data_IF_349216026550
#
_entry.id   IF_349216026550
#
_cell.length_a   1.000
_cell.length_b   1.000
_cell.length_c   1.000
_cell.angle_alpha   90.00
_cell.angle_beta   90.00
_cell.angle_gamma   90.00
#
_symmetry.space_group_name_H-M   'P 1'
#
loop_
_entity.id
_entity.type
_entity.pdbx_description
1 polymer ?
#
# COMPACT_ATOMS: atom_id res chain seq x y z
N UNK A 1 3.76 13.81 -4.79
CA UNK A 1 2.36 13.78 -4.73
C UNK A 1 2.00 12.95 -4.52
N UNK A 2 0.88 12.87 -3.76
CA UNK A 2 0.20 11.26 -2.78
C UNK A 2 -0.74 11.22 -3.55
N UNK A 3 -1.28 10.14 -4.46
CA UNK A 3 -2.55 9.89 -5.24
C UNK A 3 -3.54 9.21 -4.38
N UNK A 4 -4.57 9.32 -4.32
CA UNK A 4 -5.64 8.83 -3.41
C UNK A 4 -6.95 7.95 -4.68
N UNK A 5 -7.21 6.70 -4.07
CA UNK A 5 -8.71 6.54 -4.57
C UNK A 5 -9.97 5.88 -3.56
N UNK A 6 -10.94 6.98 -3.44
CA UNK A 6 -11.58 6.87 -2.51
C UNK A 6 -12.91 7.04 -3.17
N UNK A 7 -14.11 6.69 -2.47
CA UNK A 7 -15.70 6.78 -2.15
C UNK A 7 -15.99 7.98 -1.68
N UNK A 8 -16.83 9.13 -2.49
CA UNK A 8 -17.14 10.18 -2.35
C UNK A 8 -18.60 10.14 -2.59
N UNK A 9 -19.46 10.66 -1.87
CA UNK A 9 -20.96 10.55 -2.34
C UNK A 9 -21.20 9.24 -3.07
N UNK A 10 -20.86 8.21 -2.53
CA UNK A 10 -21.43 6.66 -2.65
C UNK A 10 -20.99 6.43 -4.28
N UNK A 11 -19.77 7.24 -4.46
CA UNK A 11 -19.02 6.68 -6.40
C UNK A 11 -17.63 6.83 -6.09
N UNK A 12 -16.84 5.90 -6.50
CA UNK A 12 -15.74 5.67 -6.64
C UNK A 12 -14.75 7.21 -6.77
N UNK A 13 -14.31 7.48 -6.78
CA UNK A 13 -13.21 9.01 -7.57
C UNK A 13 -11.70 8.83 -7.44
N UNK A 14 -10.93 9.68 -7.84
CA UNK A 14 -9.57 9.38 -7.50
C UNK A 14 -9.13 11.14 -7.51
N UNK A 15 -8.11 11.50 -6.93
CA UNK A 15 -7.59 12.55 -6.82
C UNK A 15 -6.08 12.38 -5.89
N UNK A 16 -5.76 13.43 -5.17
CA UNK A 16 -4.44 13.85 -4.68
C UNK A 16 -4.64 14.04 -3.55
N UNK A 17 -3.59 14.00 -2.52
CA UNK A 17 -3.71 14.75 -0.74
C UNK A 17 -3.68 16.44 -1.17
N UNK A 18 -4.19 16.83 -0.07
CA UNK A 18 -4.22 18.21 -0.53
C UNK A 18 -4.26 18.60 0.75
N UNK A 19 -3.65 19.66 1.48
CA UNK A 19 -3.77 20.43 2.77
C UNK A 19 -5.04 20.85 3.07
N UNK A 20 -5.17 21.15 4.37
CA UNK A 20 -6.79 21.50 4.59
C UNK A 20 -6.66 22.15 6.20
N UNK A 21 -7.36 23.21 6.66
CA UNK A 21 -7.01 23.90 7.89
C UNK A 21 -5.86 23.67 8.06
N UNK A 22 -4.80 24.19 7.23
CA UNK A 22 -3.33 23.99 7.66
C UNK A 22 -2.89 22.97 8.17
N UNK A 23 -3.60 22.10 7.83
CA UNK A 23 -3.05 20.48 7.67
C UNK A 23 -2.52 19.65 6.57
N UNK A 24 -1.10 19.50 6.63
CA UNK A 24 -0.93 18.48 5.80
C UNK A 24 -1.41 17.42 5.71
N UNK A 25 -2.26 17.05 4.33
CA UNK A 25 -2.67 15.92 4.24
C UNK A 25 -3.86 15.39 4.34
N UNK A 26 -4.67 16.38 4.81
CA UNK A 26 -6.02 16.58 5.36
C UNK A 26 -7.42 16.24 4.92
N UNK A 27 -7.14 16.53 3.56
CA UNK A 27 -7.82 16.52 2.49
C UNK A 27 -7.25 15.55 1.35
N UNK A 28 -8.15 15.53 0.17
CA UNK A 28 -8.12 15.32 -1.21
C UNK A 28 -9.05 15.95 -2.13
N UNK A 29 -8.01 16.57 -3.11
CA UNK A 29 -8.32 17.33 -4.14
C UNK A 29 -8.81 16.19 -5.13
N UNK A 30 -10.38 15.89 -4.94
CA UNK A 30 -10.80 14.83 -6.29
C UNK A 30 -10.40 15.35 -7.53
N UNK A 31 -10.54 14.59 -8.54
CA UNK A 31 -9.89 15.14 -10.19
C UNK A 31 -11.31 16.22 -10.62
N UNK A 32 -12.34 16.11 -10.30
CA UNK A 32 -13.57 17.25 -10.31
C UNK A 32 -13.21 18.28 -9.89
N UNK A 33 -12.03 18.74 -8.79
CA UNK A 33 -11.44 19.69 -8.64
C UNK A 33 -11.83 20.27 -6.96
N UNK A 34 -12.96 18.95 -6.52
CA UNK A 34 -13.54 19.72 -4.96
C UNK A 34 -12.57 19.12 -4.03
N UNK A 35 -12.20 19.74 -3.30
CA UNK A 35 -11.07 19.63 -2.11
C UNK A 35 -12.25 19.19 -1.05
N UNK A 36 -12.23 17.40 -0.83
CA UNK A 36 -13.31 16.63 0.62
C UNK A 36 -12.44 16.72 1.85
N UNK A 37 -12.49 17.04 2.86
CA UNK A 37 -11.89 16.31 4.07
C UNK A 37 -11.71 15.01 4.06
N UNK A 38 -10.14 14.40 4.74
CA UNK A 38 -10.36 13.17 4.97
C UNK A 38 -11.32 12.00 5.91
N UNK A 39 -12.29 12.57 6.39
CA UNK A 39 -12.67 12.18 7.22
C UNK A 39 -14.25 12.03 7.13
N UNK A 40 -14.75 12.53 5.38
CA UNK A 40 -15.60 12.60 4.72
C UNK A 40 -15.57 11.45 3.28
N UNK A 41 -14.24 10.83 4.03
CA UNK A 41 -13.90 9.73 2.19
C UNK A 41 -14.07 8.25 2.72
N UNK A 42 -14.40 7.29 2.17
CA UNK A 42 -13.51 6.09 2.35
C UNK A 42 -12.74 5.47 1.44
N UNK A 43 -11.85 5.36 2.14
CA UNK A 43 -10.45 5.29 1.71
C UNK A 43 -10.47 3.61 0.90
N UNK A 44 -9.80 3.56 -0.44
CA UNK A 44 -10.28 2.34 -1.24
C UNK A 44 -8.81 1.94 -1.21
N UNK A 45 -8.21 0.55 -1.48
CA UNK A 45 -6.64 -0.20 -2.11
C UNK A 45 -6.22 1.10 -3.20
N UNK A 46 -5.13 1.50 -3.02
CA UNK A 46 -4.39 2.32 -3.77
C UNK A 46 -4.56 2.05 -5.52
N UNK A 47 -4.21 0.54 -5.49
CA UNK A 47 -4.46 -0.18 -7.03
C UNK A 47 -5.92 -0.25 -7.03
N UNK A 48 -6.72 0.06 -8.75
CA UNK A 48 -8.45 -0.61 -8.67
C UNK A 48 -8.11 -1.97 -8.92
N UNK A 49 -9.23 -2.52 -8.67
CA UNK A 49 -9.35 -4.38 -9.27
C UNK A 49 -9.03 -4.65 -11.25
N UNK A 50 -8.06 -5.12 -11.39
CA UNK A 50 -8.47 -6.07 -12.71
C UNK A 50 -8.75 -6.83 -13.03
N UNK A 51 -9.13 -7.29 -14.29
CA UNK A 51 -9.57 -8.91 -14.72
C UNK A 51 -8.95 -9.67 -14.10
N UNK A 52 -7.67 -9.62 -14.09
CA UNK A 52 -6.38 -10.50 -13.28
C UNK A 52 -5.91 -10.29 -12.21
N UNK A 53 -6.21 -11.14 -11.20
CA UNK A 53 -5.61 -10.64 -10.00
C UNK A 53 -3.85 -10.35 -10.09
N UNK A 54 -3.93 -9.40 -8.97
CA UNK A 54 -2.21 -8.93 -8.85
C UNK A 54 -1.91 -10.21 -7.83
N UNK A 55 -0.25 -10.34 -8.04
CA UNK A 55 0.38 -11.02 -7.43
C UNK A 55 1.06 -9.86 -6.14
N UNK A 56 1.15 -10.30 -4.69
CA UNK A 56 1.86 -9.13 -4.06
C UNK A 56 2.89 -9.61 -3.50
N UNK A 57 4.35 -9.72 -3.81
CA UNK A 57 5.63 -10.04 -3.34
C UNK A 57 6.26 -9.50 -2.14
N UNK A 58 6.08 -10.28 -1.51
CA UNK A 58 6.25 -9.72 0.15
C UNK A 58 7.77 -9.74 0.12
N UNK A 59 8.57 -9.53 0.85
CA UNK A 59 10.45 -9.52 0.97
C UNK A 59 10.15 -10.08 3.11
N UNK A 60 10.19 -10.72 3.66
CA UNK A 60 10.88 -11.00 5.10
C UNK A 60 12.16 -10.77 5.52
N UNK A 61 12.21 -10.15 6.26
CA UNK A 61 13.55 -10.01 7.49
C UNK A 61 14.33 -8.91 6.10
N UNK A 62 13.95 -8.15 5.66
CA UNK A 62 14.71 -7.32 4.37
C UNK A 62 15.14 -5.58 5.20
N UNK A 63 14.40 -5.17 6.62
CA UNK A 63 14.98 -4.46 7.47
C UNK A 63 15.80 -4.97 8.03
N UNK A 64 17.11 -4.26 8.30
CA UNK A 64 18.09 -4.91 9.54
C UNK A 64 17.91 -4.33 10.49
N UNK A 65 17.16 -3.71 11.23
CA UNK A 65 16.40 -3.82 12.38
C UNK A 65 15.85 -4.38 13.08
N UNK A 66 15.03 -4.85 11.85
CA UNK A 66 13.98 -5.79 12.20
C UNK A 66 13.98 -7.11 12.77
N UNK A 67 15.11 -7.51 11.79
CA UNK A 67 16.08 -8.83 11.73
C UNK A 67 16.35 -9.37 13.24
N UNK A 68 17.26 -7.54 13.74
CA UNK A 68 17.75 -7.81 14.79
C UNK A 68 16.93 -7.58 16.45
N UNK A 69 15.73 -7.34 15.89
CA UNK A 69 14.80 -7.26 16.91
C UNK A 69 14.06 -8.53 17.28
N UNK A 70 13.91 -9.35 16.23
CA UNK A 70 13.70 -10.33 16.10
C UNK A 70 14.64 -11.95 16.49
N UNK A 71 15.69 -11.65 16.94
CA UNK A 71 16.88 -12.07 16.98
C UNK A 71 17.26 -12.98 15.74
N UNK A 72 16.84 -12.58 14.60
CA UNK A 72 16.97 -13.79 13.30
C UNK A 72 18.69 -13.24 12.48
N UNK A 73 19.46 -13.78 11.62
CA UNK A 73 19.99 -13.50 11.17
C UNK A 73 19.45 -13.10 9.59
N UNK A 74 20.23 -12.14 9.22
CA UNK A 74 19.55 -11.78 7.67
C UNK A 74 20.18 -12.97 6.70
N UNK A 75 18.64 -13.19 5.65
CA UNK A 75 18.97 -14.32 4.91
C UNK A 75 19.98 -13.72 4.31
N UNK A 76 20.59 -14.56 3.22
CA UNK A 76 21.85 -14.50 2.43
C UNK A 76 21.09 -14.36 1.01
N UNK A 77 19.51 -14.81 0.66
CA UNK A 77 18.55 -14.73 -0.43
C UNK A 77 17.32 -14.13 0.14
N UNK A 78 16.93 -13.32 -0.73
CA UNK A 78 15.91 -12.61 -0.77
C UNK A 78 14.48 -14.24 0.35
N UNK A 79 13.66 -13.56 1.37
CA UNK A 79 12.83 -14.41 1.97
C UNK A 79 11.65 -14.27 1.24
N UNK A 80 10.84 -14.69 -0.22
CA UNK A 80 9.85 -14.21 -0.49
C UNK A 80 8.72 -14.75 -0.02
N UNK A 81 7.54 -14.09 0.12
CA UNK A 81 6.29 -14.80 0.12
C UNK A 81 5.22 -14.03 -0.61
N UNK A 82 3.91 -14.47 -1.08
CA UNK A 82 2.93 -14.21 -1.21
C UNK A 82 2.00 -14.13 -0.73
N UNK A 83 1.11 -12.38 -1.01
CA UNK A 83 -0.15 -12.16 -0.70
C UNK A 83 -1.09 -12.05 -1.74
N UNK A 84 -2.03 -12.30 -1.35
CA UNK A 84 -3.37 -12.29 -2.72
C UNK A 84 -3.97 -11.02 -2.05
N UNK A 85 -4.79 -10.34 -3.32
CA UNK A 85 -5.35 -9.03 -3.57
C UNK A 85 -6.28 -8.70 -2.70
N UNK A 86 -6.91 -10.14 -1.84
CA UNK A 86 -7.64 -9.89 -0.68
C UNK A 86 -7.18 -8.96 0.40
N UNK A 87 -5.85 -9.29 0.75
CA UNK A 87 -4.97 -8.52 1.77
C UNK A 87 -4.93 -6.92 1.59
N UNK A 88 -5.52 -6.16 0.43
CA UNK A 88 -5.56 -5.23 0.56
C UNK A 88 -6.42 -4.36 1.00
N UNK A 89 -6.32 -3.18 1.79
CA UNK A 89 -7.04 -2.49 1.85
C UNK A 89 -6.91 -1.28 1.92
N UNK A 90 -7.90 -0.14 2.25
CA UNK A 90 -7.65 1.35 1.92
C UNK A 90 -7.17 1.88 3.15
N UNK A 91 -6.24 3.05 3.08
CA UNK A 91 -5.86 3.61 3.89
C UNK A 91 -7.11 4.15 5.48
N UNK A 92 -6.82 3.88 6.53
CA UNK A 92 -7.46 3.85 7.64
C UNK A 92 -8.83 2.78 7.97
N UNK A 93 -8.40 1.78 7.14
CA UNK A 93 -9.20 0.65 7.09
C UNK A 93 -8.60 -0.10 8.46
N UNK A 94 -9.93 -0.75 9.34
CA UNK A 94 -9.95 -1.51 9.96
C UNK A 94 -9.31 -2.96 10.34
N UNK A 95 -8.26 -3.53 10.72
CA UNK A 95 -8.02 -4.69 10.13
C UNK A 95 -8.59 -5.58 12.04
N UNK A 96 -8.92 -6.66 11.85
CA UNK A 96 -9.32 -7.33 12.95
C UNK A 96 -8.07 -8.86 13.14
N UNK A 97 -7.34 -8.61 14.25
CA UNK A 97 -6.59 -10.03 14.93
C UNK A 97 -8.03 -11.00 15.23
N UNK A 98 -7.39 -12.20 14.59
CA UNK A 98 -8.48 -13.43 14.47
C UNK A 98 -8.42 -14.09 15.69
N UNK A 99 -9.36 -14.62 15.99
CA UNK A 99 -10.13 -14.79 17.43
C UNK A 99 -8.75 -15.90 17.54
N UNK A 100 -8.07 -16.80 18.83
CA UNK A 100 -7.03 -17.67 19.04
C UNK A 100 -5.91 -17.24 19.04
N UNK A 101 -5.77 -15.83 17.65
CA UNK A 101 -4.37 -15.40 17.53
C UNK A 101 -3.78 -14.38 18.88
N UNK A 102 -2.33 -14.87 19.38
CA UNK A 102 -1.97 -14.34 20.08
C UNK A 102 -1.35 -13.02 19.85
N UNK A 103 -0.32 -13.05 18.67
CA UNK A 103 0.60 -12.10 18.08
C UNK A 103 0.28 -11.64 16.72
N UNK A 104 0.30 -10.67 16.37
CA UNK A 104 0.12 -10.05 15.06
C UNK A 104 1.16 -8.92 14.77
N UNK A 105 1.84 -9.13 13.91
CA UNK A 105 3.04 -8.21 13.61
C UNK A 105 2.68 -7.04 12.61
N UNK A 106 2.77 -5.91 12.83
CA UNK A 106 2.57 -4.70 11.85
C UNK A 106 3.87 -4.30 11.74
N UNK A 107 4.10 -4.35 9.84
CA UNK A 107 4.95 -3.67 9.21
C UNK A 107 4.92 -2.58 8.42
N UNK A 108 5.52 -1.40 8.40
CA UNK A 108 5.70 -0.09 7.45
C UNK A 108 6.89 -0.48 6.69
N UNK A 109 6.65 -1.01 5.48
CA UNK A 109 6.85 -1.03 4.48
C UNK A 109 7.54 -0.46 3.12
N UNK A 110 8.14 -0.17 2.26
CA UNK A 110 8.09 0.62 1.09
C UNK A 110 7.82 0.09 0.20
N UNK A 111 6.38 -0.12 -0.42
CA UNK A 111 6.02 -0.72 -1.86
C UNK A 111 6.42 0.11 -2.99
N UNK A 112 6.58 -0.92 -3.77
CA UNK A 112 7.04 -0.90 -5.17
C UNK A 112 6.30 -1.19 -5.82
N UNK A 113 5.27 -0.16 -7.11
CA UNK A 113 4.61 -1.00 -7.95
C UNK A 113 4.74 -1.19 -9.29
N UNK A 114 4.84 -2.50 -10.09
CA UNK A 114 5.95 -2.55 -10.78
C UNK A 114 4.54 -1.78 -12.36
N UNK A 115 5.21 -0.61 -13.33
CA UNK A 115 4.21 -0.13 -13.99
C UNK A 115 4.22 -0.90 -15.11
N UNK A 116 5.22 -1.87 -15.56
CA UNK A 116 4.36 -2.63 -16.74
C UNK A 116 5.41 -3.67 -17.01
N UNK A 117 4.60 -4.39 -17.85
CA UNK A 117 5.25 -5.85 -17.83
C UNK A 117 6.65 -6.23 -18.17
N UNK A 118 7.45 -6.96 -16.56
CA UNK A 118 8.72 -7.16 -16.77
C UNK A 118 9.12 -8.35 -16.60
N UNK A 119 10.11 -9.01 -17.34
CA UNK A 119 10.32 -10.35 -17.87
C UNK A 119 12.36 -10.34 -17.77
N UNK A 120 12.70 -11.00 -17.23
CA UNK A 120 14.58 -11.12 -17.37
C UNK A 120 14.81 -9.77 -17.48
N UNK A 121 14.16 -8.83 -16.56
CA UNK A 121 15.21 -7.40 -16.64
C UNK A 121 16.31 -7.44 -15.73
N UNK A 122 17.45 -6.51 -16.15
CA UNK A 122 18.28 -6.60 -16.42
C UNK A 122 18.40 -5.77 -15.11
N UNK A 123 19.48 -5.81 -14.12
CA UNK A 123 19.72 -4.66 -12.65
C UNK A 123 19.21 -3.37 -12.89
N UNK A 124 20.37 -2.81 -14.01
CA UNK A 124 20.35 -1.28 -14.75
C UNK A 124 19.29 -1.11 -15.21
N UNK A 125 18.51 -1.89 -15.61
CA UNK A 125 16.92 -1.25 -16.26
C UNK A 125 15.99 -1.57 -15.41
N UNK A 126 16.33 -2.06 -13.81
CA UNK A 126 14.97 -2.24 -12.90
C UNK A 126 13.95 -1.04 -12.81
N UNK A 127 14.55 0.12 -12.93
CA UNK A 127 13.83 1.47 -12.63
C UNK A 127 12.95 1.95 -13.64
N UNK A 128 12.89 0.78 -14.74
CA UNK A 128 12.28 1.73 -16.41
C UNK A 128 10.91 1.05 -16.33
N UNK A 129 10.92 0.06 -15.16
CA UNK A 129 9.72 -0.56 -15.12
C UNK A 129 8.54 -0.09 -13.81
#
# INVERSE_FOLDING_TARGET
MKHARVICDGREQHGTSHEFAGQPDAAVRLDDGRIVPQDQLTWLPPLAPTPRPRTIFALGLNYADHAKELAFKAPAEPLVFLKGEGALTGHRAVTRRPVGVQFMHYECELTVVIGRTAKKVRRDDAYDF
#
